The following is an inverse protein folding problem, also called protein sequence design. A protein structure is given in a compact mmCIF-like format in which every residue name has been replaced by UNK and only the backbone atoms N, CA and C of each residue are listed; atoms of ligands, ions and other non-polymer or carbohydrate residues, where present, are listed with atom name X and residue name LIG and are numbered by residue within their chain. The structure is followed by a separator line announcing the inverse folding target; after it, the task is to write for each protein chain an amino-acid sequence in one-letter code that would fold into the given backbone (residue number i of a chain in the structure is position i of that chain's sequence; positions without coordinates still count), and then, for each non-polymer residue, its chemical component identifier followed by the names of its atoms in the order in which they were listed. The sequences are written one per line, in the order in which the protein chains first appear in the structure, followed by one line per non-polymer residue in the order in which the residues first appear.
data_IF_052032037228
#
_entry.id   IF_052032037228
#
_cell.length_a   1.000
_cell.length_b   1.000
_cell.length_c   1.000
_cell.angle_alpha   90.00
_cell.angle_beta   90.00
_cell.angle_gamma   90.00
#
_symmetry.space_group_name_H-M   'P 1'
#
loop_
_entity.id
_entity.type
_entity.pdbx_description
1 polymer ?
#
# COMPACT_ATOMS: atom_id res chain seq x y z
N UNK A 1 -2.39 -11.46 -11.22
CA UNK A 1 -2.24 -10.18 -11.85
C UNK A 1 -3.13 -10.10 -13.60
N UNK A 2 -2.94 -11.58 -13.95
CA UNK A 2 -3.93 -12.02 -15.01
C UNK A 2 -5.13 -11.45 -15.07
N UNK A 3 -5.78 -12.05 -13.98
CA UNK A 3 -7.27 -11.71 -13.44
C UNK A 3 -7.50 -10.46 -13.75
N UNK A 4 -6.30 -9.30 -13.47
CA UNK A 4 -6.34 -7.74 -13.42
C UNK A 4 -6.11 -7.10 -14.82
N UNK A 5 -5.77 -7.81 -15.85
CA UNK A 5 -5.04 -7.92 -17.17
C UNK A 5 -3.95 -6.64 -16.40
N UNK A 6 -3.51 -6.95 -15.54
CA UNK A 6 -1.90 -6.04 -15.34
C UNK A 6 -0.42 -6.97 -16.22
N UNK A 7 0.01 -6.66 -17.06
CA UNK A 7 1.32 -6.72 -17.67
C UNK A 7 2.64 -6.15 -17.46
N UNK A 8 2.48 -5.19 -17.25
CA UNK A 8 3.45 -3.89 -16.68
C UNK A 8 3.35 -3.51 -15.19
N UNK A 9 3.54 -4.08 -14.15
CA UNK A 9 3.29 -3.44 -12.75
C UNK A 9 4.41 -2.71 -12.55
N UNK A 10 4.47 -1.86 -11.57
CA UNK A 10 5.26 -1.50 -10.60
C UNK A 10 5.26 -1.99 -9.34
N UNK A 11 6.16 -2.41 -9.02
CA UNK A 11 5.95 -2.78 -7.63
C UNK A 11 6.89 -2.08 -6.66
N UNK A 12 6.17 -1.68 -5.59
CA UNK A 12 6.34 -0.71 -4.49
C UNK A 12 6.87 -1.29 -3.49
N UNK A 13 8.24 -1.47 -2.99
CA UNK A 13 9.14 -2.01 -1.86
C UNK A 13 10.04 -1.14 -1.06
N UNK A 14 10.41 -1.88 0.10
CA UNK A 14 11.48 -0.79 0.82
C UNK A 14 13.04 -1.79 0.57
N UNK A 15 14.22 -0.84 0.78
CA UNK A 15 15.09 -1.21 0.82
C UNK A 15 15.45 -2.68 1.89
N UNK A 16 14.78 -2.62 2.88
CA UNK A 16 14.85 -4.00 3.25
C UNK A 16 15.14 -5.57 3.30
N UNK A 17 13.38 -5.32 2.48
CA UNK A 17 12.95 -6.84 1.70
C UNK A 17 14.02 -6.99 0.63
N UNK A 18 14.76 -6.15 -0.13
CA UNK A 18 15.35 -6.10 -1.06
C UNK A 18 16.57 -6.11 -0.73
N UNK A 19 17.39 -5.76 0.67
CA UNK A 19 18.33 -6.41 1.31
C UNK A 19 18.50 -7.99 1.59
N UNK A 20 17.38 -8.09 1.67
CA UNK A 20 17.42 -9.90 2.29
C UNK A 20 17.24 -10.87 1.10
N UNK A 21 16.95 -10.31 -0.20
CA UNK A 21 16.74 -11.12 -1.45
C UNK A 21 15.00 -11.20 -1.36
N UNK A 22 14.29 -10.65 -0.72
CA UNK A 22 12.76 -10.92 -0.94
C UNK A 22 12.21 -10.31 -2.45
N UNK A 23 12.70 -9.23 -2.42
CA UNK A 23 12.17 -8.74 -4.06
C UNK A 23 12.91 -9.38 -5.39
N UNK A 24 14.05 -10.42 -5.05
CA UNK A 24 14.21 -11.29 -6.11
C UNK A 24 13.41 -12.11 -6.20
N UNK A 25 12.85 -12.64 -5.19
CA UNK A 25 12.56 -14.28 -5.06
C UNK A 25 10.82 -13.60 -6.08
N UNK A 26 10.42 -12.79 -5.81
CA UNK A 26 9.32 -12.06 -6.39
C UNK A 26 9.55 -11.88 -8.15
N UNK A 27 10.53 -11.63 -8.27
CA UNK A 27 11.08 -11.00 -9.44
C UNK A 27 11.08 -12.71 -10.53
N UNK A 28 11.46 -13.66 -9.70
CA UNK A 28 11.41 -14.96 -10.21
C UNK A 28 10.19 -15.88 -10.41
N UNK A 29 9.35 -15.48 -9.78
CA UNK A 29 8.35 -16.13 -9.68
C UNK A 29 7.39 -15.35 -10.63
N UNK A 30 7.37 -14.19 -11.13
CA UNK A 30 6.69 -13.57 -12.31
C UNK A 30 6.84 -14.05 -13.12
N UNK A 31 5.96 -14.60 -14.03
CA UNK A 31 5.97 -15.42 -15.59
C UNK A 31 6.35 -14.39 -16.64
N UNK A 32 7.11 -15.11 -17.93
CA UNK A 32 8.01 -14.02 -19.05
C UNK A 32 7.06 -12.91 -19.63
N UNK A 33 5.74 -13.30 -19.02
CA UNK A 33 4.54 -12.39 -20.13
C UNK A 33 4.61 -10.81 -19.13
N UNK A 34 4.83 -11.00 -18.34
CA UNK A 34 5.11 -9.42 -17.40
C UNK A 34 6.35 -9.14 -17.40
N UNK A 35 6.28 -7.55 -17.59
CA UNK A 35 7.75 -6.80 -17.24
C UNK A 35 7.55 -6.03 -15.96
N UNK A 36 7.75 -6.39 -15.02
CA UNK A 36 7.90 -5.97 -13.82
C UNK A 36 8.73 -4.36 -13.32
N UNK A 37 8.27 -3.58 -13.05
CA UNK A 37 9.32 -2.22 -12.43
C UNK A 37 9.29 -2.44 -11.46
N UNK A 38 10.30 -2.09 -10.84
CA UNK A 38 10.98 -2.26 -9.15
C UNK A 38 10.98 -0.46 -8.47
N UNK A 39 10.06 -0.06 -7.68
CA UNK A 39 10.40 0.83 -7.02
C UNK A 39 10.73 0.45 -5.82
N UNK A 40 12.12 0.49 -5.34
CA UNK A 40 12.81 -0.65 -3.52
C UNK A 40 13.14 0.56 -2.68
N UNK A 41 12.81 1.82 -2.58
CA UNK A 41 13.13 3.20 -1.75
C UNK A 41 12.40 3.46 -0.95
N UNK A 42 11.30 2.37 -1.03
CA UNK A 42 9.83 3.12 0.08
C UNK A 42 10.76 3.16 1.27
N UNK A 43 10.15 4.84 1.88
CA UNK A 43 10.61 5.14 3.43
C UNK A 43 9.53 4.39 4.33
N UNK A 44 10.01 4.13 5.47
CA UNK A 44 9.19 3.30 7.20
C UNK A 44 7.90 4.21 6.91
N UNK A 45 8.25 5.42 6.74
CA UNK A 45 6.89 6.43 6.72
C UNK A 45 7.10 6.77 5.29
N UNK A 46 5.62 6.06 4.41
CA UNK A 46 5.83 7.24 2.92
C UNK A 46 6.04 8.53 2.71
N UNK A 47 6.44 9.11 2.15
CA UNK A 47 6.42 10.65 1.78
C UNK A 47 6.24 11.31 0.59
N UNK A 48 5.70 12.31 0.32
CA UNK A 48 5.34 12.66 -0.72
C UNK A 48 5.93 12.37 -2.22
N UNK A 49 7.65 12.75 -1.98
CA UNK A 49 8.67 12.94 -2.52
C UNK A 49 9.11 11.37 -2.80
N UNK A 50 8.54 10.38 -2.28
CA UNK A 50 8.90 9.10 -2.62
C UNK A 50 7.83 8.30 -4.05
N UNK A 51 6.62 8.93 -3.69
CA UNK A 51 5.27 9.02 -4.49
C UNK A 51 6.00 9.00 -5.64
N UNK A 52 6.10 11.02 -5.76
CA UNK A 52 6.57 11.59 -7.08
C UNK A 52 7.50 10.67 -7.59
N UNK A 53 8.52 10.20 -7.13
CA UNK A 53 9.63 9.50 -7.71
C UNK A 53 9.20 8.21 -8.19
N UNK A 54 8.57 7.21 -7.43
CA UNK A 54 7.71 6.17 -8.31
C UNK A 54 6.74 6.35 -9.08
N UNK A 55 5.89 7.74 -9.39
CA UNK A 55 5.15 7.61 -10.16
C UNK A 55 5.82 8.46 -11.56
N UNK A 56 6.98 8.47 -11.30
CA UNK A 56 7.92 9.25 -12.49
C UNK A 56 8.25 7.61 -13.05
N UNK A 57 8.72 6.77 -12.71
CA UNK A 57 8.91 5.19 -12.52
C UNK A 57 7.95 4.73 -13.34
N UNK A 58 6.89 4.33 -12.65
CA UNK A 58 5.78 4.20 -13.41
C UNK A 58 5.46 4.73 -14.67
N UNK A 59 5.55 6.09 -14.84
CA UNK A 59 5.25 6.36 -16.47
C UNK A 59 6.15 6.38 -17.73
N UNK A 60 7.57 6.01 -17.02
CA UNK A 60 8.23 6.26 -17.60
C UNK A 60 8.81 4.77 -18.24
N UNK A 61 8.01 3.40 -17.72
CA UNK A 61 7.80 2.55 -18.04
C UNK A 61 6.31 1.83 -18.57
N UNK A 62 5.70 2.80 -18.93
CA UNK A 62 4.31 2.84 -19.21
C UNK A 62 4.09 1.55 -18.16
N UNK A 63 3.88 1.64 -17.17
CA UNK A 63 3.23 0.89 -15.88
C UNK A 63 1.51 0.36 -15.86
N UNK A 64 1.05 -0.15 -15.50
CA UNK A 64 -0.42 -0.54 -16.29
C UNK A 64 -1.15 -1.29 -14.76
N UNK A 65 -0.42 -1.02 -13.94
CA UNK A 65 -0.96 -1.85 -12.75
C UNK A 65 -0.02 -1.49 -11.33
N UNK A 66 -0.16 -1.47 -10.31
CA UNK A 66 0.72 -1.08 -9.11
C UNK A 66 0.34 -2.42 -8.05
N UNK A 67 1.77 -2.89 -7.59
CA UNK A 67 1.72 -4.07 -6.42
C UNK A 67 2.58 -3.71 -5.21
N UNK A 68 1.71 -3.31 -4.39
CA UNK A 68 2.41 -2.99 -2.94
C UNK A 68 2.93 -4.19 -2.30
N UNK A 69 4.65 -4.12 -2.25
CA UNK A 69 4.93 -5.69 -1.80
C UNK A 69 6.03 -4.90 -0.25
N UNK A 70 5.46 -5.63 0.64
CA UNK A 70 5.82 -5.26 2.27
C UNK A 70 5.13 -4.73 3.09
N UNK A 71 5.16 -4.13 3.74
CA UNK A 71 4.67 -3.95 5.37
C UNK A 71 3.48 -2.40 4.59
N UNK A 72 3.03 -2.04 5.69
CA UNK A 72 1.54 -0.77 5.70
C UNK A 72 2.57 0.43 4.88
N UNK A 73 3.46 0.49 4.91
CA UNK A 73 4.53 1.95 4.23
C UNK A 73 4.81 1.49 2.59
N UNK A 74 4.89 0.52 2.17
CA UNK A 74 4.86 0.10 0.70
C UNK A 74 3.46 -0.26 -0.03
N UNK A 75 2.65 -0.43 1.21
CA UNK A 75 1.04 -0.82 0.46
C UNK A 75 0.26 0.84 0.38
N UNK A 76 0.51 2.06 0.97
CA UNK A 76 0.33 2.99 1.40
C UNK A 76 0.67 3.82 0.53
N UNK A 77 1.95 3.66 0.06
CA UNK A 77 3.05 4.24 -1.18
C UNK A 77 2.35 3.86 -2.63
N UNK A 78 2.26 2.72 -2.63
CA UNK A 78 1.13 1.81 -3.92
C UNK A 78 0.08 2.38 -3.97
N UNK A 79 -0.94 2.90 -3.02
CA UNK A 79 -2.16 3.26 -3.48
C UNK A 79 -2.00 4.90 -3.54
N UNK A 80 -1.10 5.50 -3.07
CA UNK A 80 -0.74 7.06 -3.70
C UNK A 80 -0.12 6.83 -4.54
N UNK A 81 0.77 6.29 -5.67
CA UNK A 81 0.77 6.32 -7.03
C UNK A 81 -0.23 5.30 -7.85
N UNK A 82 -1.00 4.54 -7.56
CA UNK A 82 -2.24 4.07 -7.69
C UNK A 82 -3.42 5.50 -8.36
N UNK A 83 -3.73 5.77 -7.18
CA UNK A 83 -4.25 7.15 -7.40
C UNK A 83 -3.37 8.12 -8.16
N UNK A 84 -2.46 8.43 -8.29
CA UNK A 84 -1.42 9.75 -8.92
C UNK A 84 -1.38 9.46 -10.64
N UNK A 85 -1.50 8.22 -10.44
CA UNK A 85 -1.36 7.49 -11.89
C UNK A 85 -2.63 7.84 -13.03
N UNK A 86 -3.68 7.89 -12.06
CA UNK A 86 -5.04 8.07 -12.82
C UNK A 86 -5.54 9.61 -12.68
N UNK A 87 -4.93 10.50 -11.65
CA UNK A 87 -5.33 11.54 -11.51
C UNK A 87 -4.17 12.87 -11.38
N UNK A 88 -5.25 13.89 -12.01
CA UNK A 88 -3.94 15.20 -12.00
C UNK A 88 -3.90 15.93 -10.93
N UNK A 89 -2.98 17.11 -10.83
CA UNK A 89 -2.45 18.11 -9.58
C UNK A 89 -1.97 17.57 -8.53
N UNK A 90 -1.74 18.03 -7.36
CA UNK A 90 -0.85 17.23 -6.31
C UNK A 90 -1.79 16.97 -5.51
N UNK A 91 -0.56 15.77 -4.68
CA UNK A 91 -1.61 14.46 -3.67
C UNK A 91 -1.84 15.46 -3.02
N UNK A 92 -1.79 16.77 -1.98
CA UNK A 92 -2.17 16.92 -1.19
C UNK A 92 -3.60 17.37 -1.19
N UNK A 93 -4.25 17.31 -2.38
CA UNK A 93 -5.41 17.96 -2.77
C UNK A 93 -6.48 16.68 -2.83
N UNK A 94 -5.95 15.70 -2.54
CA UNK A 94 -6.93 14.46 -2.24
C UNK A 94 -6.67 14.39 -0.90
N UNK A 95 -5.83 14.70 -0.04
CA UNK A 95 -6.08 14.41 1.19
C UNK A 95 -7.52 15.08 1.93
N UNK A 96 -7.77 14.08 3.17
CA UNK A 96 -9.12 14.04 3.84
C UNK A 96 -9.08 15.41 4.43
N UNK A 97 -8.28 15.96 5.13
CA UNK A 97 -8.25 17.28 5.91
C UNK A 97 -7.60 18.11 4.83
N UNK A 98 -7.92 18.23 3.80
CA UNK A 98 -8.05 18.90 2.45
C UNK A 98 -9.23 19.55 1.50
N UNK A 99 -10.23 18.75 2.34
CA UNK A 99 -11.19 18.60 1.49
C UNK A 99 -11.26 17.50 0.01
N UNK A 100 -10.02 16.45 0.09
CA UNK A 100 -10.04 15.28 -0.60
C UNK A 100 -10.72 14.67 -0.60
N UNK A 101 -11.84 14.58 0.32
CA UNK A 101 -12.66 12.98 0.18
C UNK A 101 -13.71 13.04 -0.77
N UNK A 102 -13.97 12.29 -1.42
CA UNK A 102 -14.76 12.59 -2.93
C UNK A 102 -14.42 12.43 -3.87
N UNK A 103 -13.10 13.50 -4.01
CA UNK A 103 -12.58 13.62 -5.36
C UNK A 103 -11.85 12.26 -5.67
N UNK A 104 -11.26 11.43 -4.87
CA UNK A 104 -10.89 10.19 -5.68
C UNK A 104 -11.52 9.60 -6.23
N UNK A 105 -11.50 9.48 -7.61
CA UNK A 105 -12.49 8.17 -8.58
C UNK A 105 -11.55 6.86 -8.79
N UNK A 106 -11.59 6.42 -10.19
CA UNK A 106 -11.18 5.13 -10.17
C UNK A 106 -9.47 5.36 -9.96
N UNK A 107 -9.11 4.41 -9.55
CA UNK A 107 -7.68 4.33 -9.08
C UNK A 107 -7.24 3.68 -10.35
N UNK A 108 -5.56 3.48 -10.97
CA UNK A 108 -5.25 2.28 -11.27
C UNK A 108 -4.96 0.64 -10.24
N UNK A 109 -5.50 -0.04 -11.22
CA UNK A 109 -5.33 -1.97 -10.14
C UNK A 109 -4.15 -1.90 -9.59
N UNK A 110 -4.54 -2.29 -8.28
CA UNK A 110 -3.72 -2.55 -7.40
C UNK A 110 -3.78 -3.73 -6.23
N UNK A 111 -3.12 -4.84 -6.81
CA UNK A 111 -2.36 -5.69 -5.71
C UNK A 111 -1.64 -5.47 -4.48
N UNK A 112 -2.21 -5.87 -3.12
CA UNK A 112 -1.31 -6.00 -2.30
C UNK A 112 -0.77 -6.72 -1.62
N UNK A 113 0.30 -7.28 -1.43
CA UNK A 113 1.12 -8.65 -1.16
C UNK A 113 2.11 -8.07 0.44
N UNK A 114 1.39 -8.26 1.61
CA UNK A 114 1.41 -7.99 3.02
C UNK A 114 3.10 -9.00 3.64
N UNK A 115 4.26 -7.94 4.14
CA UNK A 115 5.06 -9.00 4.76
C UNK A 115 4.68 -8.96 5.96
N UNK A 116 3.97 -7.70 6.86
CA UNK A 116 3.91 -8.04 8.00
C UNK A 116 2.32 -8.10 8.63
N UNK A 117 2.23 -8.77 9.50
CA UNK A 117 0.78 -9.04 10.14
C UNK A 117 0.24 -8.17 11.00
N UNK A 118 -0.58 -7.04 11.09
CA UNK A 118 -0.72 -6.20 11.62
C UNK A 118 -1.33 -4.98 11.09
N UNK A 119 -1.04 -4.06 10.04
CA UNK A 119 -1.74 -2.70 9.54
C UNK A 119 -3.00 -2.53 9.08
N UNK A 120 -3.34 -3.88 8.38
CA UNK A 120 -4.38 -4.29 7.87
C UNK A 120 -4.73 -3.16 6.33
N UNK A 121 -2.91 -2.55 5.79
CA UNK A 121 -3.23 -2.11 4.53
C UNK A 121 -3.84 -2.14 3.35
N UNK A 122 -4.19 -3.77 3.29
CA UNK A 122 -4.14 -4.58 2.03
C UNK A 122 -5.89 -5.11 2.24
N UNK A 123 -6.34 -4.52 3.40
CA UNK A 123 -8.09 -4.28 3.23
C UNK A 123 -8.69 -2.74 3.63
N UNK A 124 -7.69 -1.88 3.77
CA UNK A 124 -7.62 -0.78 4.20
C UNK A 124 -8.28 0.56 2.90
N UNK A 125 -9.50 1.09 3.21
CA UNK A 125 -9.29 2.19 2.00
C UNK A 125 -8.89 3.78 2.60
N UNK A 126 -7.33 3.26 3.04
CA UNK A 126 -6.62 4.52 3.20
C UNK A 126 -5.06 4.52 3.01
N UNK A 127 -4.44 5.96 2.73
CA UNK A 127 -2.88 6.13 2.74
C UNK A 127 -2.64 6.70 3.62
N UNK A 128 -1.60 6.39 4.12
CA UNK A 128 -0.97 7.75 5.35
C UNK A 128 0.61 8.56 4.84
N UNK A 129 0.23 9.39 3.81
CA UNK A 129 1.50 9.64 3.27
C UNK A 129 2.04 11.50 4.38
N UNK A 130 3.20 11.24 4.34
CA UNK A 130 4.41 12.48 4.88
C UNK A 130 4.15 13.62 3.46
N UNK A 131 3.54 14.84 3.61
CA UNK A 131 3.43 15.52 2.58
C UNK A 131 5.08 16.40 2.53
N UNK A 132 5.33 17.35 1.46
CA UNK A 132 6.01 18.07 1.59
C UNK A 132 6.64 19.00 2.50
N UNK A 133 5.32 19.70 3.30
CA UNK A 133 5.10 20.25 4.19
C UNK A 133 5.48 20.02 5.47
N UNK A 134 5.52 18.37 5.53
CA UNK A 134 5.71 18.17 7.25
C UNK A 134 4.26 17.15 7.85
N UNK A 135 3.45 17.45 7.54
CA UNK A 135 2.59 16.83 7.96
C UNK A 135 2.73 15.61 7.42
N UNK A 136 1.86 14.98 8.23
CA UNK A 136 0.92 13.38 7.68
C UNK A 136 0.15 13.32 7.80
N UNK A 137 -0.75 12.84 6.67
CA UNK A 137 -1.96 13.20 6.43
C UNK A 137 -2.60 11.97 5.51
N UNK A 138 -4.13 11.69 5.53
CA UNK A 138 -4.74 10.45 5.51
C UNK A 138 -5.13 11.10 3.71
N UNK A 139 -4.95 9.99 2.83
CA UNK A 139 -5.85 9.22 1.84
C UNK A 139 -7.24 8.86 1.55
N UNK A 140 -8.21 9.11 1.37
CA UNK A 140 -8.99 7.88 1.75
C UNK A 140 -10.36 8.10 1.00
N UNK A 141 -10.63 6.72 0.18
CA UNK A 141 -11.38 6.50 -0.67
C UNK A 141 -11.80 4.97 -0.76
N UNK A 142 -12.98 4.62 -0.80
CA UNK A 142 -13.07 3.29 -1.67
C UNK A 142 -12.35 2.99 -2.45
N UNK A 143 -12.14 3.57 -3.63
CA UNK A 143 -11.17 3.20 -4.91
C UNK A 143 -9.73 2.79 -4.69
N UNK A 144 -9.35 3.24 -3.50
CA UNK A 144 -8.14 2.72 -2.49
C UNK A 144 -7.92 1.48 -1.95
N UNK A 145 -9.02 1.18 -2.27
CA UNK A 145 -9.69 -0.76 -1.47
C UNK A 145 -8.07 -1.31 -2.79
N UNK A 146 -7.36 -1.98 -2.39
CA UNK A 146 -6.49 -2.91 -3.11
C UNK A 146 -7.54 -4.28 -4.12
N UNK A 147 -7.37 -3.86 -5.35
CA UNK A 147 -8.10 -5.02 -5.74
C UNK A 147 -7.93 -6.55 -5.40
N UNK A 148 -6.43 -7.06 -4.91
CA UNK A 148 -6.47 -8.12 -4.20
C UNK A 148 -5.09 -7.96 -3.43
N UNK A 149 -5.40 -9.11 -2.21
CA UNK A 149 -4.88 -9.47 -0.95
C UNK A 149 -4.09 -10.80 -1.19
N UNK A 150 -3.24 -10.80 -1.23
CA UNK A 150 -1.66 -12.00 -1.43
C UNK A 150 -1.57 -12.45 0.03
N UNK A 151 -2.02 -12.68 1.11
CA UNK A 151 -1.64 -12.86 2.48
C UNK A 151 -1.30 -14.46 2.49
N UNK A 152 0.03 -14.34 2.20
CA UNK A 152 1.43 -15.49 2.55
C UNK A 152 1.41 -15.48 3.91
N UNK A 153 1.66 -16.08 4.78
CA UNK A 153 2.34 -15.96 5.99
C UNK A 153 3.23 -16.26 5.83
N UNK A 154 4.24 -17.39 5.15
CA UNK A 154 5.44 -17.47 4.98
C UNK A 154 6.44 -16.35 4.60
N UNK A 155 5.82 -15.38 3.75
CA UNK A 155 6.50 -13.86 3.75
C UNK A 155 6.68 -13.02 5.31
N UNK A 156 6.07 -13.77 6.46
CA UNK A 156 6.16 -13.08 7.80
C UNK A 156 7.02 -13.57 8.65
N UNK A 157 7.53 -15.22 8.13
CA UNK A 157 8.00 -15.70 9.30
C UNK A 157 9.67 -14.86 9.30
N UNK A 158 9.85 -14.35 8.30
CA UNK A 158 11.66 -13.43 8.33
C UNK A 158 11.61 -12.05 9.05
N UNK A 159 10.37 -11.79 9.55
CA UNK A 159 9.99 -10.09 10.41
C UNK A 159 11.05 -10.56 11.80
N UNK A 160 12.05 -9.50 11.68
CA UNK A 160 12.72 -9.03 12.78
C UNK A 160 11.45 -8.62 13.95
N UNK A 161 12.02 -9.36 15.41
CA UNK A 161 10.97 -9.59 16.53
C UNK A 161 10.76 -8.04 17.06
N UNK A 162 11.40 -6.90 16.89
CA UNK A 162 11.06 -5.64 17.23
C UNK A 162 9.73 -4.93 15.97
N UNK A 163 9.97 -5.22 14.98
CA UNK A 163 8.78 -5.19 13.80
C UNK A 163 7.43 -6.12 13.95
N UNK A 164 8.05 -7.30 14.59
CA UNK A 164 6.74 -8.14 15.06
C UNK A 164 5.86 -7.36 15.82
N UNK A 165 6.59 -7.22 17.02
CA UNK A 165 6.08 -6.48 17.99
C UNK A 165 5.70 -5.26 17.89
N UNK A 166 6.02 -4.75 16.80
CA UNK A 166 5.20 -3.44 16.65
C UNK A 166 4.44 -3.73 15.37
N UNK A 167 4.13 -4.18 14.57
CA UNK A 167 3.12 -4.75 14.04
C UNK A 167 2.14 -5.21 14.88
N UNK A 168 2.38 -6.42 15.79
CA UNK A 168 1.13 -6.98 16.82
C UNK A 168 0.45 -5.78 17.73
N UNK A 169 1.38 -4.88 18.21
CA UNK A 169 0.40 -4.10 19.09
C UNK A 169 -0.02 -3.29 18.32
N UNK A 170 -0.01 -2.85 17.23
CA UNK A 170 -0.87 -1.95 16.09
C UNK A 170 -2.03 -3.06 15.38
N UNK A 171 -2.03 -3.92 15.62
CA UNK A 171 -3.04 -5.03 15.51
C UNK A 171 -4.35 -5.06 16.54
N UNK A 172 -3.62 -5.04 17.88
CA UNK A 172 -3.56 -5.31 19.24
C UNK A 172 -4.86 -3.88 18.83
N UNK A 173 -4.51 -2.67 19.10
CA UNK A 173 -4.86 -1.46 18.82
C UNK A 173 -5.94 -1.15 17.49
N UNK A 174 -6.17 -1.51 17.00
CA UNK A 174 -6.72 -1.47 15.81
C UNK A 174 -8.01 -2.59 16.69
N UNK A 175 -7.64 -3.73 16.94
CA UNK A 175 -8.81 -4.51 17.65
C UNK A 175 -9.75 -3.93 18.60
N UNK A 176 -9.00 -3.34 19.67
CA UNK A 176 -9.60 -2.32 20.67
C UNK A 176 -10.45 -1.36 20.64
N UNK A 177 -9.59 -0.87 19.27
CA UNK A 177 -10.16 0.64 18.60
C UNK A 177 -12.14 0.11 18.79
N UNK A 178 -11.74 -1.02 17.47
CA UNK A 178 -13.14 -0.98 17.05
C UNK A 178 -13.98 -1.74 18.05
N UNK A 179 -13.69 -2.58 18.88
CA UNK A 179 -14.76 -2.87 19.68
C UNK A 179 -15.74 -1.67 20.22
N UNK A 180 -14.94 -0.29 20.51
CA UNK A 180 -15.69 0.35 21.24
C UNK A 180 -16.52 1.25 19.97
N UNK A 181 -15.91 1.12 19.05
CA UNK A 181 -16.33 2.25 17.90
C UNK A 181 -16.94 1.72 16.93
N UNK A 182 -17.24 0.45 15.92
CA UNK A 182 -18.29 0.10 15.22
C UNK A 182 -19.06 -1.35 15.94
N UNK A 183 -20.13 -1.22 15.28
CA UNK A 183 -21.38 -2.15 15.52
C UNK A 183 -20.91 -3.66 15.35
N UNK A 184 -21.17 -4.53 16.55
CA UNK A 184 -20.83 -5.59 16.23
C UNK A 184 -22.21 -6.67 16.49
N UNK A 185 -22.05 -7.84 16.00
CA UNK A 185 -23.34 -8.69 16.33
C UNK A 185 -23.94 -9.02 17.86
N UNK A 186 -22.79 -8.57 18.96
CA UNK A 186 -22.86 -8.57 20.51
C UNK A 186 -23.67 -7.55 20.87
N UNK A 187 -23.71 -6.53 19.72
CA UNK A 187 -24.96 -4.86 20.19
C UNK A 187 -25.86 -5.25 19.84
N UNK A 188 -26.33 -6.11 18.70
CA UNK A 188 -27.71 -6.56 18.58
C UNK A 188 -28.54 -7.50 19.07
N UNK A 189 -27.88 -7.63 20.51
CA UNK A 189 -28.35 -8.43 21.31
C UNK A 189 -28.97 -8.14 22.62
N UNK A 190 -29.20 -6.81 22.64
CA UNK A 190 -29.99 -5.89 24.01
C UNK A 190 -30.90 -5.08 22.96
#
# INVERSE_FOLDING_TARGET
LETLEIKNPLVCTDPGLSSIGMTDKIRDLISNEISPTFYEETPANPTEKAVNEALELYRANDCDGVVGFGGGSSMDLAKAVALMANHDGNLLDYAVNEGGYGKITETMPMIAIPTTSGTGSEVSVGSLIIMNDGRKLILASPHLMPNAAICDPELTEGLPPVLTAGAGMDALTHCICLLYTSPSPRDLST
#
